data_IF_466415625524
#
_entry.id   IF_466415625524
#
_cell.length_a   1.000
_cell.length_b   1.000
_cell.length_c   1.000
_cell.angle_alpha   90.00
_cell.angle_beta   90.00
_cell.angle_gamma   90.00
#
_symmetry.space_group_name_H-M   'P 1'
#
loop_
_entity.id
_entity.type
_entity.pdbx_description
1 polymer ?
#
# COMPACT_ATOMS: atom_id res chain seq x y z
N UNK A 1 20.85 8.25 -2.40
CA UNK A 1 20.29 7.94 -3.31
C UNK A 1 18.59 8.94 -3.35
N UNK A 2 18.69 8.88 -4.95
CA UNK A 2 17.25 9.85 -5.36
C UNK A 2 16.33 9.21 -5.59
N UNK A 3 15.04 9.51 -5.30
CA UNK A 3 13.54 8.42 -5.33
C UNK A 3 13.84 7.92 -7.52
N UNK A 4 14.23 8.69 -8.27
CA UNK A 4 14.46 8.47 -9.36
C UNK A 4 15.26 6.84 -9.91
N UNK A 5 16.44 6.99 -8.77
CA UNK A 5 17.84 6.09 -9.20
C UNK A 5 16.97 4.49 -8.65
N UNK A 6 16.20 4.47 -7.85
CA UNK A 6 15.95 3.61 -7.31
C UNK A 6 15.18 2.77 -8.37
N UNK A 7 15.26 1.54 -9.31
CA UNK A 7 14.33 0.89 -10.08
C UNK A 7 12.94 0.30 -9.32
N UNK A 8 12.04 0.32 -10.58
CA UNK A 8 10.25 0.24 -9.64
C UNK A 8 10.60 -1.40 -9.38
N UNK A 9 10.34 -1.97 -7.71
CA UNK A 9 10.05 -3.20 -7.26
C UNK A 9 8.92 -3.70 -8.13
N UNK A 10 8.70 -4.92 -8.55
CA UNK A 10 7.47 -5.70 -9.44
C UNK A 10 7.64 -7.05 -8.12
N UNK A 11 6.26 -7.66 -7.89
CA UNK A 11 6.07 -8.86 -7.67
C UNK A 11 6.22 -10.31 -8.27
N UNK A 12 6.92 -10.90 -7.57
CA UNK A 12 8.11 -12.17 -8.68
C UNK A 12 7.04 -12.96 -8.86
N UNK A 13 6.90 -13.84 -9.73
CA UNK A 13 6.23 -15.01 -10.39
C UNK A 13 5.21 -15.52 -9.60
N UNK A 14 4.09 -15.95 -9.78
CA UNK A 14 3.23 -16.35 -8.31
C UNK A 14 3.29 -15.79 -6.99
N UNK A 15 3.37 -14.54 -6.84
CA UNK A 15 3.90 -13.79 -5.66
C UNK A 15 5.49 -14.26 -4.95
N UNK A 16 5.22 -13.74 -3.64
CA UNK A 16 6.48 -13.98 -2.59
C UNK A 16 5.61 -14.72 -1.35
N UNK A 17 6.75 -15.36 -0.73
CA UNK A 17 6.15 -16.18 0.13
C UNK A 17 7.06 -16.42 1.46
N UNK A 18 6.66 -16.27 2.42
CA UNK A 18 7.48 -16.59 3.60
C UNK A 18 8.05 -15.33 4.35
N UNK A 19 8.72 -15.33 4.53
CA UNK A 19 9.56 -13.78 5.00
C UNK A 19 9.30 -12.62 3.68
N UNK A 20 9.15 -11.38 4.60
CA UNK A 20 8.88 -10.30 3.94
C UNK A 20 10.12 -10.40 2.96
N UNK A 21 9.95 -9.42 2.05
CA UNK A 21 10.98 -8.64 1.19
C UNK A 21 11.63 -7.71 1.84
N UNK A 22 13.23 -7.77 1.33
CA UNK A 22 13.89 -6.54 1.88
C UNK A 22 12.93 -5.10 1.37
N UNK A 23 12.88 -3.87 2.20
CA UNK A 23 12.88 -2.72 1.99
C UNK A 23 12.91 -2.51 0.55
N UNK A 24 12.55 -1.90 -0.14
CA UNK A 24 12.97 -1.18 -1.38
C UNK A 24 13.21 0.29 -1.13
N UNK A 25 12.82 0.58 -0.66
CA UNK A 25 12.88 2.52 -0.59
C UNK A 25 13.47 2.53 0.62
N UNK A 26 14.35 2.11 1.28
CA UNK A 26 15.51 2.23 2.20
C UNK A 26 16.60 3.11 2.01
N UNK A 27 17.26 3.04 0.94
CA UNK A 27 18.00 4.02 0.29
C UNK A 27 17.55 5.70 0.57
N UNK A 28 16.54 6.14 -0.22
CA UNK A 28 15.88 7.33 -0.24
C UNK A 28 15.17 7.73 1.23
N UNK A 29 15.44 9.03 1.01
CA UNK A 29 15.33 9.74 2.27
C UNK A 29 14.66 11.26 1.95
N UNK A 30 14.22 11.68 0.36
CA UNK A 30 13.19 12.56 -0.10
C UNK A 30 12.16 12.93 0.76
N UNK A 31 11.82 14.60 1.39
CA UNK A 31 11.10 14.58 1.90
C UNK A 31 9.61 14.09 1.15
N UNK A 32 8.43 13.81 1.92
CA UNK A 32 7.00 13.48 1.17
C UNK A 32 6.63 15.03 0.65
N UNK A 33 5.85 14.78 -0.78
CA UNK A 33 5.86 15.60 -1.19
C UNK A 33 4.05 16.24 -0.07
N UNK A 34 3.75 17.64 -0.63
CA UNK A 34 2.96 18.38 0.02
C UNK A 34 1.30 17.29 -0.50
N UNK A 35 0.51 17.43 0.71
CA UNK A 35 -0.89 16.54 0.73
C UNK A 35 -0.45 15.17 0.98
N UNK A 36 0.28 14.47 0.80
CA UNK A 36 0.50 13.33 1.08
C UNK A 36 0.78 12.64 2.71
N UNK A 37 -0.03 11.92 2.68
CA UNK A 37 -0.27 11.59 4.26
C UNK A 37 0.72 10.75 4.88
N UNK A 38 1.82 10.88 5.83
CA UNK A 38 2.68 9.90 6.43
C UNK A 38 2.43 8.39 6.38
N UNK A 39 2.19 7.47 6.09
CA UNK A 39 2.24 6.48 5.92
C UNK A 39 3.25 4.98 6.01
N UNK A 40 4.40 5.96 6.39
CA UNK A 40 5.47 4.57 7.02
C UNK A 40 5.35 3.84 8.01
N UNK A 41 5.59 2.69 7.28
CA UNK A 41 5.90 1.68 8.67
C UNK A 41 5.06 0.52 8.27
N UNK A 42 5.59 -0.48 8.82
CA UNK A 42 4.69 -1.93 8.63
C UNK A 42 3.31 -1.94 9.82
N UNK A 43 2.42 -2.62 9.08
CA UNK A 43 0.75 -1.94 9.97
C UNK A 43 0.19 -3.04 10.04
N UNK A 44 -0.84 -3.71 11.13
CA UNK A 44 -1.64 -4.86 11.16
C UNK A 44 -2.92 -4.52 10.83
N UNK A 45 -3.56 -5.29 10.53
CA UNK A 45 -5.46 -4.91 10.29
C UNK A 45 -5.67 -5.54 11.63
N UNK A 46 -6.43 -4.65 12.49
CA UNK A 46 -6.90 -4.90 14.43
C UNK A 46 -9.09 -4.88 14.22
N UNK A 47 -9.17 -4.28 12.91
CA UNK A 47 -10.38 -4.24 12.82
C UNK A 47 -10.87 -4.23 11.34
N UNK A 48 -11.75 -4.89 10.81
CA UNK A 48 -12.83 -4.63 9.49
C UNK A 48 -14.02 -4.55 10.15
N UNK A 49 -14.65 -3.37 9.45
CA UNK A 49 -15.63 -3.02 9.51
C UNK A 49 -16.61 -2.96 7.86
N UNK A 50 -17.74 -3.27 7.90
CA UNK A 50 -18.56 -3.23 6.97
C UNK A 50 -19.78 -2.03 7.41
N UNK A 51 -20.35 -1.06 6.51
CA UNK A 51 -21.54 -0.46 6.69
C UNK A 51 -21.20 0.07 8.21
N UNK A 52 -20.07 -0.04 8.90
CA UNK A 52 -19.56 0.89 9.84
C UNK A 52 -19.68 -0.57 11.10
N UNK A 53 -20.22 -1.40 11.09
CA UNK A 53 -19.83 -2.31 12.40
C UNK A 53 -18.54 -3.34 11.66
N UNK A 54 -18.22 -3.28 13.12
CA UNK A 54 -16.79 -4.57 13.06
C UNK A 54 -17.78 -5.73 12.86
N UNK A 55 -17.07 -6.48 11.90
CA UNK A 55 -16.95 -7.96 11.50
C UNK A 55 -15.78 -8.63 12.33
N UNK A 56 -16.40 -9.89 12.66
CA UNK A 56 -15.22 -10.74 13.72
C UNK A 56 -14.18 -11.92 13.03
N UNK A 57 -15.15 -12.07 11.68
CA UNK A 57 -14.46 -13.24 10.66
C UNK A 57 -14.10 -11.99 9.63
N UNK A 58 -13.45 -11.98 8.79
CA UNK A 58 -12.84 -11.37 8.14
C UNK A 58 -11.81 -11.63 7.45
N UNK A 59 -11.23 -12.51 5.82
CA UNK A 59 -9.93 -12.62 5.27
C UNK A 59 -8.54 -11.45 5.69
N UNK A 60 -9.00 -10.47 5.65
CA UNK A 60 -8.02 -9.00 6.03
C UNK A 60 -7.56 -8.66 7.81
N UNK A 61 -8.17 -9.32 8.63
CA UNK A 61 -8.10 -9.34 9.96
C UNK A 61 -6.39 -10.23 10.05
N UNK A 62 -5.90 -9.58 11.09
CA UNK A 62 -4.83 -9.32 11.09
C UNK A 62 -3.80 -10.21 10.02
N UNK A 63 -3.87 -9.33 8.89
CA UNK A 63 -2.66 -9.01 7.87
C UNK A 63 -2.13 -7.79 8.02
N UNK A 64 -0.56 -8.01 7.04
CA UNK A 64 0.11 -7.07 7.76
C UNK A 64 0.48 -6.33 6.71
N UNK A 65 0.80 -4.99 5.98
CA UNK A 65 1.14 -4.20 5.23
C UNK A 65 1.83 -3.61 5.03
N UNK A 66 4.15 -3.40 4.51
CA UNK A 66 4.49 -2.87 4.41
C UNK A 66 4.49 -1.70 3.89
N UNK A 67 4.42 -0.20 4.54
CA UNK A 67 4.63 1.04 3.34
C UNK A 67 5.28 1.41 3.70
N UNK A 68 6.36 1.88 2.31
CA UNK A 68 7.19 2.66 2.11
C UNK A 68 7.12 4.12 1.12
N UNK A 69 7.38 4.95 1.53
CA UNK A 69 7.14 6.27 1.25
C UNK A 69 8.62 6.97 0.89
N UNK A 70 8.93 7.60 -0.43
CA UNK A 70 9.59 8.66 -0.67
C UNK A 70 9.50 9.80 -1.50
N UNK A 71 9.06 11.42 -1.51
CA UNK A 71 8.93 12.03 -2.50
C UNK A 71 7.12 11.80 -2.82
N UNK A 72 7.03 11.70 -4.23
CA UNK A 72 5.71 10.71 -4.20
C UNK A 72 5.32 9.50 -4.48
N UNK A 73 6.30 8.41 -3.99
CA UNK A 73 6.73 7.64 -4.55
C UNK A 73 6.19 6.73 -3.40
N UNK A 74 5.33 5.73 -3.60
CA UNK A 74 4.49 4.61 -2.27
C UNK A 74 4.91 3.17 -2.93
N UNK A 75 5.62 2.63 -2.18
CA UNK A 75 5.52 0.98 -2.10
C UNK A 75 4.75 0.24 -0.78
N UNK A 76 4.57 -0.74 -1.68
CA UNK A 76 3.19 -1.12 -0.29
C UNK A 76 3.95 -3.08 -0.51
N UNK A 77 3.90 -3.72 0.18
CA UNK A 77 4.59 -4.72 0.15
C UNK A 77 3.29 -5.43 1.42
N UNK A 78 2.85 -6.06 0.45
CA UNK A 78 1.48 -7.36 1.17
C UNK A 78 1.03 -8.40 0.43
N UNK A 79 0.48 -9.44 1.18
CA UNK A 79 -0.33 -10.86 1.14
C UNK A 79 0.06 -11.13 -0.45
N UNK A 80 1.72 -10.86 -0.34
CA UNK A 80 2.56 -11.70 -1.51
C UNK A 80 2.70 -11.06 -2.84
N UNK A 81 2.30 -9.50 -2.57
CA UNK A 81 2.66 -8.88 -3.98
C UNK A 81 3.26 -7.80 -3.23
N UNK A 82 4.39 -6.77 -4.35
CA UNK A 82 4.99 -5.61 -4.14
C UNK A 82 4.26 -4.64 -5.32
N UNK A 83 3.50 -3.56 -4.79
CA UNK A 83 3.01 -2.64 -5.36
C UNK A 83 4.02 -1.10 -5.29
N UNK A 84 4.71 -0.38 -6.39
CA UNK A 84 5.47 0.31 -6.38
C UNK A 84 4.86 1.33 -7.54
N UNK A 85 4.37 2.58 -6.87
CA UNK A 85 4.45 3.45 -7.47
C UNK A 85 4.44 4.85 -7.36
N UNK A 86 4.55 5.88 -8.66
CA UNK A 86 4.48 7.39 -8.03
C UNK A 86 2.85 8.07 -8.17
N UNK A 87 2.82 8.62 -6.73
CA UNK A 87 0.87 8.84 -6.66
C UNK A 87 1.07 10.39 -7.27
N UNK A 88 1.45 10.29 -8.96
CA UNK A 88 1.58 11.81 -9.94
C UNK A 88 -0.11 11.83 -11.20
N UNK A 89 -0.62 10.92 -10.78
CA UNK A 89 -1.79 10.65 -11.64
C UNK A 89 -1.82 10.10 -12.99
N UNK A 90 -0.55 9.45 -13.22
CA UNK A 90 -0.57 9.17 -14.07
C UNK A 90 -0.44 7.46 -14.25
N UNK A 91 -1.01 6.73 -15.58
CA UNK A 91 -1.14 5.65 -15.29
C UNK A 91 0.32 4.73 -15.54
N UNK A 92 1.29 5.33 -16.55
CA UNK A 92 2.85 4.34 -16.67
C UNK A 92 3.24 4.94 -15.12
N UNK A 93 3.34 5.52 -14.36
CA UNK A 93 3.58 5.95 -13.14
C UNK A 93 2.77 4.97 -11.80
N UNK A 94 1.72 4.49 -12.25
CA UNK A 94 1.02 4.01 -11.23
C UNK A 94 1.33 2.62 -10.86
N UNK A 95 0.52 1.50 -10.14
CA UNK A 95 0.92 0.30 -10.06
C UNK A 95 0.81 -0.54 -11.30
N UNK A 96 1.97 -0.94 -12.27
CA UNK A 96 1.73 -1.89 -13.35
C UNK A 96 2.68 -3.17 -13.26
N UNK A 97 1.50 -4.21 -12.69
CA UNK A 97 1.93 -5.56 -11.75
C UNK A 97 0.82 -6.21 -11.93
N UNK A 98 0.62 -7.20 -10.67
CA UNK A 98 -0.64 -8.34 -10.67
C UNK A 98 -1.24 -8.01 -9.35
N UNK A 99 -2.25 -8.50 -9.35
CA UNK A 99 -3.71 -8.90 -8.38
C UNK A 99 -3.40 -9.09 -7.54
N UNK A 100 -3.32 -9.12 -6.16
CA UNK A 100 -3.20 -9.63 -5.18
C UNK A 100 -3.93 -10.83 -5.37
N UNK A 101 -5.02 -11.04 -5.61
CA UNK A 101 -6.12 -12.01 -5.36
C UNK A 101 -5.20 -13.46 -6.32
N UNK A 102 -4.78 -12.94 -6.99
CA UNK A 102 -4.08 -14.20 -7.51
C UNK A 102 -2.84 -14.31 -7.72
N UNK A 103 -2.17 -13.21 -7.57
CA UNK A 103 -0.90 -12.59 -8.12
C UNK A 103 -0.55 -13.49 -9.70
N UNK A 104 -1.15 -12.99 -10.55
CA UNK A 104 -1.37 -13.66 -11.49
C UNK A 104 -2.27 -12.60 -13.20
N UNK A 105 -2.74 -12.09 -12.50
CA UNK A 105 -3.71 -11.24 -13.07
C UNK A 105 -3.36 -9.70 -13.46
N UNK A 106 -2.89 -9.42 -14.83
CA UNK A 106 -2.23 -8.19 -14.74
C UNK A 106 -3.46 -7.16 -14.03
N UNK A 107 -2.59 -5.60 -13.42
CA UNK A 107 -3.24 -4.72 -13.46
C UNK A 107 -2.42 -3.54 -13.81
N UNK A 108 -3.42 -2.48 -13.91
CA UNK A 108 -3.18 -0.91 -13.90
C UNK A 108 -3.86 0.04 -13.34
N UNK A 109 -3.09 0.50 -12.21
CA UNK A 109 -3.75 0.86 -10.83
C UNK A 109 -3.26 2.84 -11.15
N UNK A 110 -4.09 3.80 -11.24
CA UNK A 110 -3.43 5.31 -11.05
C UNK A 110 -3.22 5.20 -9.54
N UNK A 111 -2.22 6.23 -9.15
CA UNK A 111 -2.24 6.27 -7.90
C UNK A 111 -2.02 8.57 -8.04
N UNK A 112 -2.84 8.19 -6.57
CA UNK A 112 -2.71 10.09 -6.09
C UNK A 112 -2.95 10.24 -4.80
N UNK A 113 -2.09 11.38 -4.51
CA UNK A 113 -2.37 11.90 -3.07
C UNK A 113 -3.48 12.90 -3.21
N UNK A 114 -4.53 12.83 -2.73
CA UNK A 114 -5.98 14.08 -2.87
C UNK A 114 -6.11 14.52 -1.14
N UNK A 115 -5.78 15.18 -0.69
CA UNK A 115 -6.18 16.23 0.52
C UNK A 115 -5.57 15.01 1.81
N UNK A 116 -4.30 15.08 1.83
CA UNK A 116 -3.85 13.63 2.59
C UNK A 116 -4.72 12.10 3.21
N UNK A 117 -5.16 12.12 1.33
CA UNK A 117 -5.82 10.45 1.77
C UNK A 117 -4.87 10.32 0.41
N UNK A 118 -4.41 8.90 0.47
CA UNK A 118 -3.44 8.10 -0.92
C UNK A 118 -5.09 7.28 -1.88
N UNK A 119 -4.76 7.95 -2.77
CA UNK A 119 -6.13 7.03 -3.55
C UNK A 119 -5.69 6.17 -4.75
N UNK A 120 -6.16 5.24 -4.68
CA UNK A 120 -5.66 4.21 -5.93
C UNK A 120 -7.03 4.02 -7.14
N UNK A 121 -7.15 3.91 -7.82
CA UNK A 121 -8.02 3.62 -9.16
C UNK A 121 -7.50 2.67 -10.55
N UNK A 122 -8.27 1.86 -10.25
CA UNK A 122 -7.87 0.83 -11.25
C UNK A 122 -8.38 1.37 -12.36
N UNK A 123 -8.03 1.08 -13.36
CA UNK A 123 -8.13 1.24 -15.26
C UNK A 123 -9.30 0.47 -15.64
N UNK A 124 -10.25 0.78 -16.28
CA UNK A 124 -11.25 0.24 -16.43
C UNK A 124 -12.37 -0.36 -15.20
N UNK A 125 -12.04 -0.05 -13.66
CA UNK A 125 -12.97 -0.32 -13.14
C UNK A 125 -13.30 0.77 -11.78
N UNK A 126 -14.64 0.84 -11.59
CA UNK A 126 -15.49 2.50 -10.99
C UNK A 126 -15.07 2.62 -9.80
N UNK A 127 -14.11 2.10 -9.23
CA UNK A 127 -13.35 1.96 -7.78
C UNK A 127 -12.33 2.29 -7.22
N UNK A 128 -12.48 3.06 -5.94
CA UNK A 128 -11.30 3.88 -5.22
C UNK A 128 -10.59 2.83 -4.54
N UNK A 129 -9.37 2.92 -4.00
CA UNK A 129 -8.68 2.10 -2.72
C UNK A 129 -8.64 3.65 -2.14
N UNK A 130 -8.09 3.46 -0.55
CA UNK A 130 -8.57 4.89 -0.07
C UNK A 130 -7.08 4.49 1.09
N UNK A 131 -6.28 5.07 1.73
CA UNK A 131 -5.68 5.17 2.59
C UNK A 131 -5.73 6.53 3.08
N UNK A 132 -6.01 6.78 5.04
CA UNK A 132 -5.36 7.98 5.12
C UNK A 132 -5.08 7.66 7.08
N UNK A 133 -4.85 9.06 7.86
CA UNK A 133 -3.93 8.60 8.84
C UNK A 133 -5.63 8.75 9.66
N UNK A 134 -5.69 8.65 10.66
CA UNK A 134 -6.81 8.44 12.05
C UNK A 134 -6.05 8.75 13.18
N UNK A 135 -5.48 9.77 13.89
CA UNK A 135 -4.10 9.47 14.59
C UNK A 135 -3.21 8.90 14.49
N UNK A 136 -2.69 7.79 15.14
CA UNK A 136 -1.59 7.31 15.13
C UNK A 136 -2.20 6.13 14.47
N UNK A 137 -3.19 5.77 14.02
CA UNK A 137 -3.88 4.69 13.10
C UNK A 137 -4.19 4.96 11.37
N UNK A 138 -4.01 3.54 10.88
CA UNK A 138 -3.73 3.91 9.44
C UNK A 138 -5.34 3.25 9.06
N UNK A 139 -5.98 3.92 8.14
CA UNK A 139 -7.48 3.44 7.66
C UNK A 139 -7.34 3.72 6.10
N UNK A 140 -7.65 2.13 5.78
CA UNK A 140 -7.74 1.29 5.10
C UNK A 140 -9.21 0.59 4.61
N UNK A 141 -9.16 1.90 3.23
CA UNK A 141 -11.13 1.25 2.64
C UNK A 141 -10.15 0.79 1.36
N UNK A 142 -11.11 -0.54 1.24
CA UNK A 142 -11.36 -1.72 0.03
C UNK A 142 -12.55 -1.48 -0.62
N UNK A 143 -12.87 -2.57 -1.32
CA UNK A 143 -13.98 -2.79 -1.96
C UNK A 143 -15.18 -3.18 -0.62
N UNK A 144 -15.89 -2.62 -0.35
CA UNK A 144 -17.07 -3.49 -0.09
C UNK A 144 -16.53 -3.24 1.95
N UNK A 145 -15.17 -2.73 2.02
CA UNK A 145 -15.12 -2.97 3.84
C UNK A 145 -13.97 -1.65 4.29
N UNK A 146 -13.97 -1.43 5.66
CA UNK A 146 -12.48 -0.29 5.61
C UNK A 146 -11.71 -1.29 7.10
N UNK A 147 -10.47 -1.01 6.56
CA UNK A 147 -9.93 -1.82 7.87
C UNK A 147 -9.02 -0.64 8.96
N UNK A 148 -8.86 -0.49 9.86
CA UNK A 148 -8.11 -0.16 11.21
C UNK A 148 -6.91 -0.78 11.47
N UNK A 149 -5.61 -0.20 11.09
CA UNK A 149 -4.53 -0.61 10.96
C UNK A 149 -3.54 0.00 12.14
N UNK A 150 -2.91 -1.23 12.90
CA UNK A 150 -2.01 -0.31 14.06
C UNK A 150 -0.64 -0.63 13.34
N UNK A 151 -0.31 0.61 13.84
CA UNK A 151 1.62 0.61 13.20
C UNK A 151 2.56 -0.17 14.89
N UNK A 152 3.64 -1.46 13.83
CA UNK A 152 4.24 -2.41 14.61
C UNK A 152 5.16 -1.84 14.26
N UNK A 153 5.79 -0.90 13.98
CA UNK A 153 7.41 -0.07 13.70
C UNK A 153 7.18 0.25 12.07
N UNK A 154 9.06 0.59 12.68
CA UNK A 154 9.18 1.43 11.07
C UNK A 154 9.28 0.62 9.98
N UNK A 155 9.36 1.05 8.45
CA UNK A 155 9.05 0.46 7.45
C UNK A 155 10.41 -0.60 7.11
N UNK A 156 11.61 -0.12 7.71
CA UNK A 156 12.55 -1.18 7.40
C UNK A 156 12.27 -2.51 8.71
N UNK A 157 11.02 -2.73 9.78
CA UNK A 157 11.16 -3.79 10.22
C UNK A 157 10.60 -5.11 9.72
N UNK A 158 11.21 -5.81 9.98
CA UNK A 158 10.77 -7.48 9.43
C UNK A 158 9.84 -8.19 10.21
N UNK A 159 8.69 -7.82 9.68
CA UNK A 159 7.65 -8.89 10.11
C UNK A 159 7.52 -9.98 10.40
N UNK A 160 7.48 -10.64 11.73
CA UNK A 160 7.45 -11.88 11.75
C UNK A 160 7.59 -12.60 13.34
#
# INVERSE_FOLDING_TARGET
MTVDLIPVARTPEGGWTGAFPEPVLAGCHAPLVDGAPDMRGVWQVTEVLVDGRPILEHPALGSIQRIEQCADRVTITAGGIIHDMRCDGTVEHGVNDVAEFDKQTPISVVATFEEHVHVLRPVGLPIEVKRWRDGDDLMWQYVGFTCRLVRLGPASMQPG
#
